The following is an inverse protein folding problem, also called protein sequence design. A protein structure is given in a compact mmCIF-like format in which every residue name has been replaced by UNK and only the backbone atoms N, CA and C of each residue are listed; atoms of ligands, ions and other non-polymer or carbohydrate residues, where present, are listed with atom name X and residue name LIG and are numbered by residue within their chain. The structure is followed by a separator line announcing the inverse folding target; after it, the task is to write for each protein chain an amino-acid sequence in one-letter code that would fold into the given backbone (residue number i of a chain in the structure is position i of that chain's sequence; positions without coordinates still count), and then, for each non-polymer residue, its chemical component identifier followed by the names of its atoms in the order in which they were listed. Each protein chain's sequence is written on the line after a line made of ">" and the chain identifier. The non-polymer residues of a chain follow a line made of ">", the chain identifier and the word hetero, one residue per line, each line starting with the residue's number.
data_IF_971749512477
#
_entry.id   IF_971749512477
#
_cell.length_a   1.000
_cell.length_b   1.000
_cell.length_c   1.000
_cell.angle_alpha   90.00
_cell.angle_beta   90.00
_cell.angle_gamma   90.00
#
_symmetry.space_group_name_H-M   'P 1'
#
loop_
_entity.id
_entity.type
_entity.pdbx_description
1 polymer ?
#
# COMPACT_ATOMS: atom_id res chain seq x y z
N UNK A 1 24.53 -28.57 70.86
CA UNK A 1 25.79 -29.93 70.73
C UNK A 1 25.30 -30.35 69.52
N UNK A 2 26.32 -30.06 68.63
CA UNK A 2 27.19 -31.38 67.38
C UNK A 2 26.53 -31.44 65.97
N UNK A 3 26.78 -30.78 65.04
CA UNK A 3 26.57 -31.82 63.90
C UNK A 3 26.71 -33.13 63.50
N UNK A 4 26.62 -33.51 62.57
CA UNK A 4 27.08 -34.81 61.78
C UNK A 4 26.14 -35.05 60.73
N UNK A 5 25.99 -34.61 59.64
CA UNK A 5 27.59 -34.78 58.77
C UNK A 5 27.31 -36.33 57.79
N UNK A 6 26.78 -36.29 56.57
CA UNK A 6 26.72 -37.51 55.89
C UNK A 6 26.78 -36.83 54.64
N UNK A 7 28.28 -37.12 54.01
CA UNK A 7 28.70 -36.61 52.80
C UNK A 7 29.28 -38.11 52.31
N UNK A 8 29.05 -38.45 51.51
CA UNK A 8 29.55 -39.37 50.41
C UNK A 8 29.20 -39.58 49.22
N UNK A 9 29.43 -38.83 48.13
CA UNK A 9 30.55 -39.37 47.43
C UNK A 9 30.14 -40.43 46.62
N UNK A 10 30.13 -40.88 45.44
CA UNK A 10 31.13 -40.00 44.14
C UNK A 10 31.02 -40.82 42.73
N UNK A 11 30.95 -40.38 41.45
CA UNK A 11 31.05 -41.07 40.47
C UNK A 11 30.35 -41.66 39.66
N UNK A 12 29.83 -41.77 38.73
CA UNK A 12 30.00 -42.24 36.98
C UNK A 12 29.24 -41.76 36.22
N UNK A 13 29.59 -40.67 35.35
CA UNK A 13 29.23 -40.73 33.92
C UNK A 13 29.49 -39.42 33.61
N UNK A 14 30.42 -39.42 32.88
CA UNK A 14 31.72 -39.23 31.96
C UNK A 14 30.87 -38.79 30.62
N UNK A 15 30.54 -37.47 30.37
CA UNK A 15 30.97 -36.97 28.90
C UNK A 15 29.90 -37.72 28.15
N UNK A 16 29.34 -36.54 27.16
CA UNK A 16 29.71 -36.49 25.97
C UNK A 16 28.86 -34.69 25.40
N UNK A 17 29.67 -34.59 25.10
CA UNK A 17 30.46 -33.32 24.48
C UNK A 17 29.15 -32.86 23.27
N UNK A 18 28.33 -32.18 22.97
CA UNK A 18 27.53 -31.46 21.56
C UNK A 18 27.13 -30.24 21.61
N UNK A 19 27.86 -29.17 21.12
CA UNK A 19 27.59 -27.82 21.16
C UNK A 19 26.34 -27.40 20.24
N UNK A 20 25.71 -26.34 20.95
CA UNK A 20 24.40 -25.87 19.92
C UNK A 20 24.60 -24.58 20.60
N UNK A 21 25.40 -23.28 20.07
CA UNK A 21 24.66 -21.79 20.01
C UNK A 21 24.13 -21.60 21.00
N UNK A 22 24.34 -20.26 21.63
CA UNK A 22 23.40 -19.19 21.86
C UNK A 22 22.24 -18.87 20.99
N UNK A 23 21.07 -18.40 21.03
CA UNK A 23 20.49 -17.80 20.44
C UNK A 23 19.70 -16.84 21.42
N UNK A 24 20.32 -15.69 21.23
CA UNK A 24 20.31 -14.23 21.34
C UNK A 24 19.27 -13.90 20.74
N UNK A 25 18.30 -13.70 21.81
CA UNK A 25 17.05 -12.86 21.32
C UNK A 25 17.50 -11.20 20.96
N UNK A 26 17.64 -11.05 19.75
CA UNK A 26 17.30 -9.65 19.42
C UNK A 26 16.32 -8.71 20.01
N UNK A 27 16.17 -7.43 20.73
CA UNK A 27 14.60 -6.33 20.53
C UNK A 27 14.77 -6.07 19.17
N UNK A 28 14.00 -6.53 18.37
CA UNK A 28 13.50 -6.34 17.16
C UNK A 28 11.72 -6.18 17.42
N UNK A 29 11.33 -4.62 17.72
CA UNK A 29 9.84 -4.28 17.60
C UNK A 29 9.58 -2.68 17.70
N UNK A 30 10.83 -1.74 17.68
CA UNK A 30 10.50 -0.30 17.71
C UNK A 30 10.94 0.64 16.32
N UNK A 31 12.32 0.23 15.67
CA UNK A 31 12.13 0.28 14.16
C UNK A 31 12.04 -0.16 12.92
N UNK A 32 11.49 -0.91 12.98
CA UNK A 32 10.83 -1.18 11.85
C UNK A 32 9.30 -1.10 12.08
N UNK A 33 8.63 -0.83 12.76
CA UNK A 33 7.04 -0.42 13.08
C UNK A 33 7.44 1.35 12.73
N UNK A 34 7.97 2.34 12.77
CA UNK A 34 8.46 3.33 12.72
C UNK A 34 8.79 3.64 11.15
N UNK A 35 9.63 2.78 10.32
CA UNK A 35 9.97 2.89 9.03
C UNK A 35 8.84 2.32 8.41
N UNK A 36 7.89 1.26 9.23
CA UNK A 36 6.36 0.63 7.86
C UNK A 36 5.55 1.92 7.88
N UNK A 37 5.02 2.86 9.04
CA UNK A 37 4.01 3.87 8.71
C UNK A 37 4.87 4.75 8.04
N UNK A 38 5.78 4.86 7.14
CA UNK A 38 6.72 5.94 6.62
C UNK A 38 6.24 5.36 4.55
N UNK A 39 6.44 4.03 4.37
CA UNK A 39 6.15 3.26 3.27
C UNK A 39 4.72 3.49 2.92
N UNK A 40 3.40 3.93 2.89
CA UNK A 40 2.41 3.96 3.03
C UNK A 40 2.19 5.43 2.11
N UNK A 41 3.01 6.40 2.78
CA UNK A 41 3.15 7.55 2.33
C UNK A 41 3.81 8.14 1.25
N UNK A 42 5.02 7.08 1.26
CA UNK A 42 6.01 7.30 0.13
C UNK A 42 5.78 7.41 -1.45
N UNK A 43 6.72 7.48 -2.05
CA UNK A 43 5.82 7.51 -3.19
C UNK A 43 6.03 6.40 -3.94
N UNK A 44 6.06 5.28 -3.36
CA UNK A 44 5.49 3.82 -3.66
C UNK A 44 4.43 3.33 -2.73
N UNK A 45 4.11 4.21 -1.97
CA UNK A 45 2.83 3.63 -1.13
C UNK A 45 1.76 4.10 -2.26
N UNK A 46 0.23 4.78 -1.50
CA UNK A 46 -0.76 5.12 -2.29
C UNK A 46 -0.22 6.44 -3.01
N UNK A 47 0.60 6.76 -3.47
CA UNK A 47 1.10 8.23 -4.62
C UNK A 47 0.69 7.09 -5.80
N UNK A 48 1.52 5.74 -5.45
CA UNK A 48 1.69 5.05 -7.08
C UNK A 48 0.18 4.56 -7.56
N UNK A 49 -0.59 3.76 -6.43
CA UNK A 49 -1.98 3.17 -6.55
C UNK A 49 -3.02 4.33 -7.43
N UNK A 50 -2.47 5.33 -6.70
CA UNK A 50 -3.38 7.01 -7.45
C UNK A 50 -2.98 7.02 -8.86
N UNK A 51 -2.00 7.22 -9.26
CA UNK A 51 -1.31 7.17 -10.08
C UNK A 51 -1.32 5.80 -11.43
N UNK A 52 -1.97 4.79 -10.86
CA UNK A 52 -1.85 3.34 -12.05
C UNK A 52 -2.46 3.09 -11.64
N UNK A 53 -3.32 2.52 -10.86
CA UNK A 53 -4.56 1.75 -10.95
C UNK A 53 -5.71 1.95 -11.74
N UNK A 54 -6.35 3.26 -11.27
CA UNK A 54 -7.48 3.97 -12.36
C UNK A 54 -7.14 3.59 -13.68
N UNK A 55 -5.99 3.45 -14.64
CA UNK A 55 -5.84 3.44 -16.05
C UNK A 55 -5.83 2.03 -16.11
N UNK A 56 -5.53 1.15 -15.14
CA UNK A 56 -5.11 -0.60 -15.51
C UNK A 56 -6.42 -1.23 -15.66
N UNK A 57 -7.78 -0.62 -15.55
CA UNK A 57 -8.88 -1.26 -15.24
C UNK A 57 -10.00 -0.72 -15.87
N UNK A 58 -9.31 0.16 -17.26
CA UNK A 58 -10.18 0.75 -18.00
C UNK A 58 -11.06 0.71 -19.09
N UNK A 59 -12.15 1.51 -19.28
CA UNK A 59 -13.36 1.46 -19.97
C UNK A 59 -14.63 0.73 -19.66
N UNK A 60 -14.29 -0.46 -20.08
CA UNK A 60 -16.04 -1.12 -20.64
C UNK A 60 -15.50 -2.82 -19.50
N UNK A 61 -16.32 -2.81 -18.12
CA UNK A 61 -15.76 -4.25 -17.78
C UNK A 61 -17.35 -5.24 -18.26
N UNK A 62 -18.13 -4.51 -18.55
CA UNK A 62 -19.77 -5.48 -18.83
C UNK A 62 -19.65 -6.67 -19.48
N UNK A 63 -19.61 -7.80 -18.70
CA UNK A 63 -19.98 -9.04 -19.06
C UNK A 63 -18.62 -9.27 -18.86
N UNK A 64 -17.19 -8.72 -17.89
CA UNK A 64 -15.76 -9.19 -17.91
C UNK A 64 -15.46 -8.93 -16.20
N UNK A 65 -16.57 -8.52 -15.41
CA UNK A 65 -16.56 -7.71 -13.93
C UNK A 65 -15.46 -8.38 -13.16
N UNK A 66 -15.70 -10.09 -13.07
CA UNK A 66 -15.50 -11.27 -12.52
C UNK A 66 -13.37 -10.98 -12.77
N UNK A 67 -13.21 -11.32 -14.04
CA UNK A 67 -11.91 -11.12 -14.75
C UNK A 67 -11.34 -9.86 -14.23
N UNK A 68 -12.41 -8.55 -14.85
CA UNK A 68 -11.56 -7.49 -13.63
C UNK A 68 -10.99 -7.40 -12.66
N UNK A 69 -12.08 -7.58 -11.90
CA UNK A 69 -12.22 -7.57 -10.23
C UNK A 69 -10.53 -8.89 -9.77
N UNK A 70 -10.39 -9.70 -10.65
CA UNK A 70 -9.37 -10.47 -10.04
C UNK A 70 -8.18 -9.80 -10.60
N UNK A 71 -8.11 -9.14 -11.56
CA UNK A 71 -6.94 -8.22 -12.12
C UNK A 71 -6.89 -6.55 -10.88
N UNK A 72 -7.71 -6.40 -10.66
CA UNK A 72 -7.91 -5.32 -9.76
C UNK A 72 -7.12 -6.07 -8.30
N UNK A 73 -7.62 -7.08 -7.62
CA UNK A 73 -6.98 -8.00 -6.55
C UNK A 73 -5.81 -8.16 -6.82
N UNK A 74 -5.16 -9.11 -8.00
CA UNK A 74 -3.81 -8.68 -8.13
C UNK A 74 -2.95 -7.64 -7.75
N UNK A 75 -3.35 -6.81 -8.76
CA UNK A 75 -2.19 -5.77 -8.83
C UNK A 75 -2.05 -5.34 -7.19
N UNK A 76 -2.89 -5.17 -6.46
CA UNK A 76 -3.41 -4.99 -5.06
C UNK A 76 -2.42 -6.09 -4.08
N UNK A 77 -2.14 -7.11 -4.71
CA UNK A 77 -1.42 -8.26 -4.06
C UNK A 77 -0.01 -7.75 -4.68
N UNK A 78 -0.28 -7.85 -5.89
CA UNK A 78 2.14 -7.05 -6.43
C UNK A 78 2.30 -5.95 -5.33
N UNK A 79 1.18 -5.13 -5.19
CA UNK A 79 1.94 -3.87 -4.51
C UNK A 79 2.10 -3.94 -3.32
N UNK A 80 1.34 -4.60 -2.06
CA UNK A 80 1.31 -5.04 -1.10
C UNK A 80 2.83 -5.90 -0.97
N UNK A 81 3.00 -7.00 -2.03
CA UNK A 81 4.37 -7.13 -1.82
C UNK A 81 5.79 -6.62 -2.19
N UNK A 82 5.19 -5.79 -2.84
CA UNK A 82 6.39 -4.77 -3.40
C UNK A 82 7.06 -4.00 -2.12
N UNK A 83 5.63 -3.36 -1.36
CA UNK A 83 5.58 -2.59 -0.10
C UNK A 83 5.94 -3.12 1.42
N UNK A 84 5.52 -4.25 1.21
CA UNK A 84 6.08 -5.18 2.63
C UNK A 84 6.27 -6.54 2.42
N UNK A 85 7.75 -6.63 1.43
CA UNK A 85 8.20 -8.29 0.90
C UNK A 85 7.56 -9.53 2.50
N UNK A 86 7.18 -10.55 2.30
CA UNK A 86 7.16 -11.49 3.11
C UNK A 86 5.98 -11.03 4.71
N UNK A 87 4.91 -10.08 4.35
CA UNK A 87 3.85 -9.62 5.14
C UNK A 87 2.60 -10.79 4.35
N UNK A 88 2.23 -11.41 4.68
CA UNK A 88 0.46 -11.97 3.56
C UNK A 88 -0.48 -10.91 3.40
N UNK A 89 -0.99 -11.18 2.53
CA UNK A 89 -1.65 -10.35 1.77
C UNK A 89 -3.19 -9.37 2.77
N UNK A 90 -3.56 -10.61 3.42
CA UNK A 90 -4.77 -10.05 4.59
C UNK A 90 -4.05 -9.38 5.49
N UNK A 91 -2.72 -9.96 6.67
CA UNK A 91 -1.71 -9.19 7.39
C UNK A 91 -1.70 -7.82 6.71
N UNK A 92 -1.73 -7.48 5.75
CA UNK A 92 -1.57 -6.70 5.12
C UNK A 92 -2.42 -5.41 5.08
N UNK A 93 -3.99 -6.03 4.93
CA UNK A 93 -4.92 -4.78 4.99
C UNK A 93 -5.20 -4.57 6.43
N UNK A 94 -5.28 -5.86 7.18
CA UNK A 94 -5.43 -5.46 8.56
C UNK A 94 -4.56 -3.95 9.15
N UNK A 95 -3.19 -4.03 8.51
CA UNK A 95 -2.15 -3.06 8.52
C UNK A 95 -2.34 -1.92 8.20
N UNK A 96 -3.04 -2.03 6.91
CA UNK A 96 -3.04 -0.61 6.09
C UNK A 96 -4.38 0.11 6.36
N UNK A 97 -5.00 -0.76 7.24
CA UNK A 97 -6.61 -0.38 8.15
C UNK A 97 -6.00 0.86 9.51
N UNK A 98 -5.00 -0.47 10.20
CA UNK A 98 -4.74 0.62 11.14
C UNK A 98 -3.77 1.97 11.15
N UNK A 99 -2.66 1.48 10.58
CA UNK A 99 -1.96 3.00 9.86
C UNK A 99 -2.55 3.83 8.84
N UNK A 100 -3.53 3.56 8.35
CA UNK A 100 -4.27 4.52 7.76
C UNK A 100 -4.64 5.89 8.66
N UNK A 101 -5.30 5.20 10.03
CA UNK A 101 -5.71 6.53 11.11
C UNK A 101 -4.72 7.47 11.13
N UNK A 102 -2.86 7.27 10.94
CA UNK A 102 -2.34 7.81 11.07
C UNK A 102 -2.78 9.28 10.83
N UNK A 103 -2.10 10.73 11.02
CA UNK A 103 -2.59 11.85 10.95
C UNK A 103 -1.82 12.07 9.26
N UNK A 104 -0.41 11.84 9.29
CA UNK A 104 0.25 11.62 8.03
C UNK A 104 -0.31 11.41 7.14
N UNK A 105 -1.24 10.38 6.66
CA UNK A 105 -1.30 9.09 5.87
C UNK A 105 -3.35 9.88 5.53
N UNK A 106 -3.87 10.35 6.65
CA UNK A 106 -4.97 10.94 6.45
C UNK A 106 -4.74 12.26 5.90
N UNK A 107 -3.68 12.93 5.99
CA UNK A 107 -3.39 14.01 5.49
C UNK A 107 -3.47 14.23 3.81
N UNK A 108 -2.31 12.95 3.56
CA UNK A 108 -1.64 12.41 1.98
C UNK A 108 -2.93 12.05 1.21
N UNK A 109 -4.51 10.95 1.53
CA UNK A 109 -5.42 11.06 1.75
C UNK A 109 -6.82 12.06 1.32
N UNK A 110 -6.58 12.79 2.06
CA UNK A 110 -7.47 14.39 1.65
C UNK A 110 -6.57 15.18 0.40
N UNK A 111 -5.15 15.62 0.14
CA UNK A 111 -4.40 15.55 -0.81
C UNK A 111 -4.92 15.08 -2.18
N UNK A 112 -4.85 13.91 -2.24
CA UNK A 112 -5.44 13.04 -2.98
C UNK A 112 -6.36 12.93 -3.81
N UNK A 113 -7.29 13.18 -2.60
CA UNK A 113 -8.89 13.03 -3.07
C UNK A 113 -9.15 14.83 -3.29
N UNK A 114 -8.51 15.63 -2.97
CA UNK A 114 -8.46 17.27 -3.47
C UNK A 114 -7.82 17.31 -4.59
N UNK A 115 -6.95 16.61 -4.88
CA UNK A 115 -6.37 16.79 -6.45
C UNK A 115 -7.47 16.16 -7.61
N UNK A 116 -8.32 14.67 -7.40
CA UNK A 116 -9.01 14.15 -8.51
C UNK A 116 -10.27 15.08 -8.19
N UNK A 117 -10.56 15.91 -7.44
CA UNK A 117 -12.01 16.90 -7.13
C UNK A 117 -11.53 17.68 -8.58
N UNK A 118 -9.82 18.55 -7.78
CA UNK A 118 -9.56 19.58 -9.04
C UNK A 118 -9.46 19.37 -10.40
N UNK A 119 -8.80 18.28 -10.76
CA UNK A 119 -8.91 17.26 -12.03
C UNK A 119 -10.36 17.08 -13.07
N UNK A 120 -11.15 16.73 -12.08
CA UNK A 120 -12.26 16.75 -12.66
C UNK A 120 -13.48 17.84 -13.02
N UNK A 121 -12.54 19.08 -12.18
CA UNK A 121 -13.38 20.27 -12.74
C UNK A 121 -12.60 20.75 -13.64
N UNK A 122 -11.27 20.53 -13.68
CA UNK A 122 -10.94 21.27 -14.80
C UNK A 122 -11.05 20.15 -16.15
N UNK A 123 -11.30 18.67 -16.14
CA UNK A 123 -11.72 18.28 -17.48
C UNK A 123 -13.10 19.00 -17.86
N UNK A 124 -13.75 19.03 -17.04
CA UNK A 124 -15.42 19.70 -17.53
C UNK A 124 -15.59 21.08 -17.74
N UNK A 125 -13.90 21.94 -17.24
CA UNK A 125 -14.07 23.35 -17.99
C UNK A 125 -13.26 23.07 -19.30
N UNK A 126 -12.74 22.11 -19.47
CA UNK A 126 -11.90 21.91 -21.29
C UNK A 126 -12.84 21.29 -22.05
N UNK A 127 -13.78 20.46 -21.19
CA UNK A 127 -14.70 20.17 -22.20
C UNK A 127 -15.96 21.17 -22.63
N UNK A 128 -16.55 21.97 -21.41
CA UNK A 128 -17.19 23.11 -21.90
C UNK A 128 -16.65 24.20 -22.69
N UNK A 129 -14.90 24.30 -22.80
CA UNK A 129 -14.48 25.21 -23.53
C UNK A 129 -14.08 24.66 -25.35
N UNK A 130 -14.04 23.49 -25.45
CA UNK A 130 -14.18 22.41 -26.48
C UNK A 130 -15.43 23.11 -27.30
N UNK A 131 -16.78 22.71 -26.51
CA UNK A 131 -18.17 22.73 -27.17
C UNK A 131 -18.55 24.11 -27.49
N UNK A 132 -17.86 25.10 -26.46
CA UNK A 132 -17.72 26.71 -27.02
C UNK A 132 -17.15 26.83 -28.70
N UNK A 133 -15.64 26.17 -28.71
CA UNK A 133 -15.16 26.68 -29.87
C UNK A 133 -15.74 26.25 -30.91
N UNK A 134 -16.02 24.64 -31.18
CA UNK A 134 -16.72 23.94 -31.46
C UNK A 134 -18.25 24.46 -32.66
N UNK A 135 -18.73 25.31 -31.29
CA UNK A 135 -20.40 25.67 -31.72
C UNK A 135 -20.09 26.88 -32.45
N UNK A 136 -18.47 27.90 -32.21
CA UNK A 136 -18.24 29.44 -32.31
C UNK A 136 -17.69 28.99 -33.99
N UNK A 137 -17.48 28.12 -34.41
CA UNK A 137 -16.29 27.95 -35.63
C UNK A 137 -17.70 27.29 -36.27
N UNK A 138 -19.06 26.54 -36.16
CA UNK A 138 -19.90 26.23 -37.05
C UNK A 138 -21.01 27.71 -37.01
N UNK A 139 -20.80 28.41 -36.07
CA UNK A 139 -21.70 29.61 -36.89
C UNK A 139 -20.93 30.38 -37.97
N UNK A 140 -19.70 30.24 -37.77
CA UNK A 140 -18.46 31.15 -38.51
C UNK A 140 -18.84 30.27 -40.14
N UNK A 141 -18.54 29.25 -40.45
CA UNK A 141 -18.87 28.56 -41.34
C UNK A 141 -19.91 28.91 -41.99
N UNK A 142 -20.89 28.59 -41.16
CA UNK A 142 -22.89 29.17 -42.06
C UNK A 142 -23.09 30.23 -42.73
N UNK A 143 -22.03 31.50 -42.05
CA UNK A 143 -21.99 32.78 -42.53
C UNK A 143 -21.14 33.04 -43.65
N UNK A 144 -19.85 32.24 -44.15
CA UNK A 144 -19.06 32.32 -45.16
C UNK A 144 -19.76 31.09 -46.29
N UNK A 145 -20.86 30.35 -45.95
CA UNK A 145 -21.20 29.69 -47.06
C UNK A 145 -22.41 30.07 -48.13
N UNK A 146 -22.80 31.48 -47.71
CA UNK A 146 -24.01 32.18 -48.40
C UNK A 146 -24.01 33.81 -49.16
N UNK A 147 -22.56 33.80 -48.90
CA UNK A 147 -21.89 35.43 -49.89
C UNK A 147 -21.11 34.23 -51.36
#
# INVERSE_FOLDING_TARGET
>A
MASRGWERDEDLARRDDASSATAEAAPATQDEAATQHSHLVSAEGFKKVHRTFPYQVSADVSGRESQALASLINMYKQWAFDLYPGLNFEDFIDRAETLGKGHQVQGLMMELREKEKMKAVKKREEEEEKEREEKGESDSEGEEAML
#
